data_IF_984451827411
#
_entry.id   IF_984451827411
#
_cell.length_a   1.000
_cell.length_b   1.000
_cell.length_c   1.000
_cell.angle_alpha   90.00
_cell.angle_beta   90.00
_cell.angle_gamma   90.00
#
_symmetry.space_group_name_H-M   'P 1'
#
loop_
_entity.id
_entity.type
_entity.pdbx_description
1 polymer ?
#
# COMPACT_ATOMS: atom_id res chain seq x y z
N UNK A 1 -39.08 9.88 6.58
CA UNK A 1 -39.41 9.50 7.90
C UNK A 1 -38.48 8.30 8.21
N UNK A 2 -37.86 7.83 8.41
CA UNK A 2 -37.14 6.72 8.72
C UNK A 2 -38.47 5.64 9.65
N UNK A 3 -38.27 4.99 9.42
CA UNK A 3 -38.80 3.49 10.21
C UNK A 3 -38.27 3.59 11.71
N UNK A 4 -38.85 3.64 12.50
CA UNK A 4 -38.21 3.56 13.75
C UNK A 4 -38.10 2.07 14.69
N UNK A 5 -38.34 0.87 14.07
CA UNK A 5 -38.55 -0.17 13.84
C UNK A 5 -37.81 -1.11 13.44
N UNK A 6 -36.80 -0.25 12.13
CA UNK A 6 -35.07 -1.14 11.59
C UNK A 6 -34.23 -1.54 12.77
N UNK A 7 -34.20 -2.42 13.09
CA UNK A 7 -32.77 -2.84 13.38
C UNK A 7 -31.52 -2.23 12.69
N UNK A 8 -30.93 -1.07 13.71
CA UNK A 8 -29.58 -0.75 13.13
C UNK A 8 -28.53 -1.48 13.71
N UNK A 9 -27.96 -2.34 12.69
CA UNK A 9 -26.23 -2.87 12.42
C UNK A 9 -25.30 -2.26 12.38
N UNK A 10 -24.61 -2.01 13.73
CA UNK A 10 -23.24 -1.37 13.90
C UNK A 10 -21.91 -2.52 13.70
N UNK A 11 -20.93 -1.77 13.69
CA UNK A 11 -20.06 -2.34 13.89
C UNK A 11 -18.78 -1.62 14.51
N UNK A 12 -18.33 -2.03 16.14
CA UNK A 12 -17.51 -0.86 16.84
C UNK A 12 -16.16 -1.98 16.72
N UNK A 13 -15.17 -1.42 16.77
CA UNK A 13 -13.83 -1.80 16.92
C UNK A 13 -12.89 -1.31 18.03
N UNK A 14 -12.59 -2.08 18.90
CA UNK A 14 -11.65 -1.81 20.15
C UNK A 14 -10.52 -2.08 20.05
N UNK A 15 -9.68 -1.52 20.52
CA UNK A 15 -7.66 -1.83 20.82
C UNK A 15 -7.51 -1.39 22.32
N UNK A 16 -7.11 -2.16 22.76
CA UNK A 16 -6.64 -2.33 24.17
C UNK A 16 -5.00 -2.36 24.86
N UNK A 17 -4.40 -1.72 24.73
CA UNK A 17 -3.36 -2.07 24.98
C UNK A 17 -2.91 -2.49 27.37
N UNK A 18 -2.49 -3.82 27.19
CA UNK A 18 -2.79 -4.30 28.46
C UNK A 18 -1.61 -4.87 28.92
N UNK A 19 -0.79 -4.33 30.15
CA UNK A 19 0.41 -4.49 30.75
C UNK A 19 0.11 -6.23 31.70
N UNK A 20 0.20 -7.24 31.13
CA UNK A 20 0.41 -8.02 32.09
C UNK A 20 1.80 -8.61 32.45
N UNK A 21 1.70 -7.96 34.13
CA UNK A 21 2.23 -7.48 35.38
C UNK A 21 2.44 -8.88 36.11
N UNK A 22 1.60 -9.86 35.69
CA UNK A 22 1.63 -11.19 36.67
C UNK A 22 0.97 -12.36 36.20
N UNK A 23 1.90 -12.96 34.73
CA UNK A 23 1.21 -13.81 34.01
C UNK A 23 0.79 -15.58 34.77
N UNK A 24 1.28 -15.72 36.08
CA UNK A 24 0.67 -16.99 36.72
C UNK A 24 -0.89 -16.61 37.14
N UNK A 25 -0.92 -15.23 37.97
CA UNK A 25 -2.60 -15.04 38.27
C UNK A 25 -3.22 -14.95 36.67
N UNK A 26 -3.33 -14.63 35.92
CA UNK A 26 -3.83 -14.59 34.95
C UNK A 26 -4.08 -15.65 34.53
N UNK A 27 -2.99 -16.81 34.17
CA UNK A 27 -3.39 -18.06 34.14
C UNK A 27 -4.24 -18.47 34.64
N UNK A 28 -4.41 -18.69 35.65
CA UNK A 28 -4.99 -18.72 37.02
C UNK A 28 -6.57 -18.65 36.83
N UNK A 29 -6.58 -17.32 36.82
CA UNK A 29 -7.62 -16.60 36.57
C UNK A 29 -8.70 -17.29 35.39
N UNK A 30 -7.82 -17.41 34.77
CA UNK A 30 -8.78 -17.84 33.09
C UNK A 30 -9.04 -19.06 33.47
N UNK A 31 -7.89 -20.08 33.84
CA UNK A 31 -8.74 -21.60 34.12
C UNK A 31 -9.81 -21.52 34.77
N UNK A 32 -10.17 -20.52 36.08
CA UNK A 32 -11.38 -20.69 36.64
C UNK A 32 -12.83 -20.19 35.84
N UNK A 33 -12.12 -19.41 34.53
CA UNK A 33 -12.70 -18.77 33.83
C UNK A 33 -13.49 -19.78 32.57
N UNK A 34 -12.36 -20.61 32.30
CA UNK A 34 -12.82 -21.09 30.76
C UNK A 34 -13.89 -22.49 31.22
N UNK A 35 -15.15 -22.38 29.73
CA UNK A 35 -16.31 -22.98 29.98
C UNK A 35 -16.28 -24.59 29.43
N UNK A 36 -14.65 -25.13 29.22
CA UNK A 36 -14.44 -26.05 28.64
C UNK A 36 -13.13 -26.74 28.97
N UNK A 37 -13.13 -28.46 28.98
CA UNK A 37 -11.48 -28.84 29.49
C UNK A 37 -10.53 -28.08 28.07
N UNK A 38 -11.18 -27.72 26.59
CA UNK A 38 -10.12 -27.74 25.98
C UNK A 38 -9.81 -26.01 25.73
N UNK A 39 -10.81 -25.64 26.63
CA UNK A 39 -10.43 -23.69 27.20
C UNK A 39 -9.30 -23.49 28.12
N UNK A 40 -9.39 -24.77 29.39
CA UNK A 40 -8.77 -24.68 30.42
C UNK A 40 -7.47 -25.09 30.42
N UNK A 41 -7.12 -25.79 29.30
CA UNK A 41 -5.84 -26.56 28.83
C UNK A 41 -5.28 -25.58 27.92
N UNK A 42 -6.06 -25.01 27.33
CA UNK A 42 -5.12 -23.53 26.36
C UNK A 42 -4.94 -22.16 27.33
N UNK A 43 -5.87 -22.05 28.49
CA UNK A 43 -5.42 -20.85 29.04
C UNK A 43 -4.01 -20.94 30.12
N UNK A 44 -3.89 -22.39 30.25
CA UNK A 44 -3.21 -22.76 31.64
C UNK A 44 -1.71 -22.93 30.90
N UNK A 45 -1.38 -23.38 29.50
CA UNK A 45 -0.52 -23.16 28.75
C UNK A 45 -0.10 -22.01 27.32
N UNK A 46 -1.34 -21.18 27.70
CA UNK A 46 -1.16 -19.91 26.56
C UNK A 46 -1.92 -18.75 27.25
N UNK A 47 -0.60 -17.65 27.24
CA UNK A 47 -1.24 -16.14 27.80
C UNK A 47 -1.92 -15.65 27.24
N UNK A 48 -2.18 -15.85 25.94
CA UNK A 48 -2.93 -14.85 25.23
C UNK A 48 -4.47 -15.87 25.29
N UNK A 49 -4.68 -17.18 25.19
CA UNK A 49 -5.69 -17.67 25.66
C UNK A 49 -6.20 -17.44 27.27
N UNK A 50 -5.71 -17.45 27.84
CA UNK A 50 -5.50 -17.41 29.23
C UNK A 50 -5.89 -15.59 28.93
N UNK A 51 -5.82 -14.46 28.42
CA UNK A 51 -6.62 -13.69 28.05
C UNK A 51 -7.58 -12.89 27.34
N UNK A 52 -7.89 -14.26 26.32
CA UNK A 52 -8.75 -14.28 25.49
C UNK A 52 -10.11 -15.04 26.59
N UNK A 53 -9.77 -15.52 27.19
CA UNK A 53 -10.52 -16.59 28.27
C UNK A 53 -11.31 -15.37 29.25
N UNK A 54 -9.97 -14.91 29.73
CA UNK A 54 -10.51 -13.74 30.92
C UNK A 54 -10.96 -12.58 30.80
N UNK A 55 -10.86 -11.64 29.65
CA UNK A 55 -11.65 -10.67 28.92
C UNK A 55 -12.93 -10.70 28.20
N UNK A 56 -13.50 -12.28 28.28
CA UNK A 56 -14.65 -12.16 27.64
C UNK A 56 -15.57 -10.74 26.75
N UNK A 57 -15.08 -10.51 25.82
CA UNK A 57 -15.77 -9.04 25.20
C UNK A 57 -17.13 -9.08 24.98
N UNK A 58 -17.50 -10.64 24.72
CA UNK A 58 -18.89 -10.86 24.21
C UNK A 58 -19.49 -10.40 25.76
N UNK A 59 -19.24 -10.71 27.23
CA UNK A 59 -19.87 -10.62 28.07
C UNK A 59 -20.30 -9.27 28.37
N UNK A 60 -19.05 -8.47 28.54
CA UNK A 60 -19.35 -7.07 28.53
C UNK A 60 -20.72 -6.37 27.62
N UNK A 61 -20.55 -6.55 26.25
CA UNK A 61 -21.91 -6.41 25.61
C UNK A 61 -22.75 -6.76 25.51
N UNK A 62 -23.12 -8.02 26.18
CA UNK A 62 -24.65 -8.28 26.57
C UNK A 62 -25.28 -8.59 27.99
N UNK A 63 -24.59 -7.59 28.38
CA UNK A 63 -25.32 -6.78 29.78
C UNK A 63 -25.90 -5.90 29.62
N UNK A 64 -25.83 -5.01 28.26
CA UNK A 64 -25.91 -3.76 28.02
C UNK A 64 -27.94 -4.13 27.01
N UNK A 65 -28.94 -3.08 27.96
CA UNK A 65 -30.14 -3.71 27.83
C UNK A 65 -30.69 -2.77 26.19
N UNK A 66 -31.12 -3.74 25.54
CA UNK A 66 -31.58 -4.06 23.76
C UNK A 66 -30.44 -4.03 23.11
N UNK A 67 -29.47 -4.32 23.23
CA UNK A 67 -28.14 -5.10 22.55
C UNK A 67 -28.02 -6.44 22.53
N UNK A 68 -27.88 -6.70 21.15
CA UNK A 68 -27.69 -8.22 20.99
C UNK A 68 -26.39 -8.30 20.03
N UNK A 69 -25.46 -8.98 20.48
CA UNK A 69 -24.49 -9.63 19.65
C UNK A 69 -24.77 -10.13 18.77
N UNK A 70 -24.23 -10.12 17.69
CA UNK A 70 -24.77 -10.96 16.10
C UNK A 70 -23.19 -11.97 15.74
N UNK A 71 -22.25 -11.26 16.47
CA UNK A 71 -21.08 -11.95 15.96
C UNK A 71 -20.30 -11.30 16.78
N UNK A 72 -18.83 -11.99 17.26
CA UNK A 72 -17.54 -10.88 17.84
C UNK A 72 -16.61 -12.23 17.42
N UNK A 73 -15.16 -11.18 17.31
CA UNK A 73 -13.90 -12.05 17.27
C UNK A 73 -13.08 -11.77 18.40
N UNK A 74 -12.42 -12.28 19.00
CA UNK A 74 -11.14 -11.50 19.42
C UNK A 74 -9.94 -12.07 19.24
N UNK A 75 -8.81 -11.32 18.81
CA UNK A 75 -7.47 -12.05 18.39
C UNK A 75 -6.52 -11.04 19.21
N UNK A 76 -5.47 -11.47 19.28
CA UNK A 76 -4.17 -11.28 20.09
C UNK A 76 -3.28 -9.86 19.06
N UNK A 77 -3.80 -9.09 20.02
CA UNK A 77 -2.55 -8.08 19.48
C UNK A 77 -0.96 -8.80 19.82
N UNK A 78 -0.34 -8.80 18.87
CA UNK A 78 0.93 -9.67 18.67
C UNK A 78 1.96 -8.76 19.29
N UNK A 79 2.36 -8.69 20.77
CA UNK A 79 2.84 -8.11 21.38
C UNK A 79 4.21 -6.79 21.26
N UNK A 80 3.69 -5.66 21.01
CA UNK A 80 4.31 -4.76 20.56
C UNK A 80 6.06 -4.16 22.20
N UNK A 81 6.99 -5.16 21.59
CA UNK A 81 8.13 -4.48 22.18
C UNK A 81 8.99 -3.53 21.64
N UNK A 82 9.24 -2.46 22.31
CA UNK A 82 9.80 -1.30 21.73
C UNK A 82 11.04 -2.01 20.80
N UNK A 83 10.67 -1.44 19.06
CA UNK A 83 12.03 -1.55 18.32
C UNK A 83 11.50 -2.80 17.02
N UNK A 84 11.17 -2.27 15.82
CA UNK A 84 11.09 -3.19 14.58
C UNK A 84 10.37 -4.05 14.33
N UNK A 85 9.20 -3.59 13.83
CA UNK A 85 8.59 -4.66 12.11
C UNK A 85 8.76 -6.12 12.54
N UNK A 86 7.44 -6.82 12.22
CA UNK A 86 6.68 -7.38 10.97
C UNK A 86 5.48 -7.70 11.17
N UNK A 87 3.96 -7.64 10.36
CA UNK A 87 2.65 -8.05 10.40
C UNK A 87 2.79 -9.33 10.24
N UNK A 88 2.01 -10.17 10.34
CA UNK A 88 1.40 -11.22 9.64
C UNK A 88 0.27 -10.84 9.20
N UNK A 89 0.07 -10.70 7.59
CA UNK A 89 -1.06 -11.06 6.85
C UNK A 89 -1.90 -12.47 7.57
N UNK A 90 -3.96 -11.77 7.29
CA UNK A 90 -4.42 -12.73 7.13
C UNK A 90 -5.90 -12.28 6.85
N UNK A 91 -6.37 -12.03 5.26
CA UNK A 91 -8.02 -11.34 5.35
C UNK A 91 -9.09 -11.67 6.20
N UNK A 92 -9.80 -10.52 6.75
CA UNK A 92 -11.59 -10.95 5.56
C UNK A 92 -10.56 -10.35 4.32
N UNK A 93 -10.86 -11.37 3.04
CA UNK A 93 -10.95 -10.98 1.53
C UNK A 93 -12.04 -9.84 2.09
N UNK A 94 -11.64 -8.67 2.18
CA UNK A 94 -12.39 -7.67 1.06
C UNK A 94 -11.42 -7.72 0.14
N UNK A 95 -12.32 -8.68 -1.22
CA UNK A 95 -11.69 -8.85 -2.58
C UNK A 95 -11.49 -7.07 -2.98
N UNK A 96 -10.20 -6.93 -2.69
CA UNK A 96 -9.89 -5.47 -3.85
C UNK A 96 -10.65 -6.28 -5.06
N UNK A 97 -11.74 -5.80 -5.56
CA UNK A 97 -12.04 -5.53 -6.77
C UNK A 97 -11.25 -4.97 -7.70
N UNK A 98 -10.43 -6.07 -8.19
CA UNK A 98 -9.07 -5.27 -9.09
C UNK A 98 -10.06 -4.18 -9.73
N UNK A 99 -9.16 -2.96 -10.02
CA UNK A 99 -10.18 -2.25 -11.52
C UNK A 99 -10.07 -3.25 -12.46
N UNK A 100 -10.98 -3.25 -13.54
CA UNK A 100 -11.24 -3.91 -14.82
C UNK A 100 -9.76 -3.45 -15.50
N UNK A 101 -8.97 -4.23 -15.17
CA UNK A 101 -7.57 -4.11 -16.02
C UNK A 101 -7.35 -4.15 -17.61
N UNK A 102 -8.82 -5.16 -18.02
CA UNK A 102 -9.22 -4.63 -19.21
C UNK A 102 -8.25 -5.84 -20.09
N UNK A 103 -7.14 -6.58 -18.86
CA UNK A 103 -6.64 -7.66 -19.22
C UNK A 103 -7.23 -9.00 -19.86
N UNK A 104 -7.86 -9.48 -20.71
CA UNK A 104 -8.41 -10.73 -21.35
C UNK A 104 -7.32 -12.05 -21.09
N UNK A 105 -8.46 -13.50 -21.89
CA UNK A 105 -7.74 -14.63 -21.08
C UNK A 105 -6.79 -14.89 -21.97
N UNK A 106 -6.02 -14.00 -22.50
CA UNK A 106 -4.46 -14.18 -23.44
C UNK A 106 -3.52 -12.93 -22.61
N UNK A 107 -3.17 -12.67 -21.11
CA UNK A 107 -2.37 -11.83 -20.80
C UNK A 107 -1.20 -11.34 -21.30
N UNK A 108 -0.79 -12.41 -21.83
CA UNK A 108 0.65 -12.03 -22.66
C UNK A 108 0.09 -11.25 -23.88
N UNK A 109 -0.64 -11.74 -24.97
CA UNK A 109 -1.10 -11.18 -25.73
C UNK A 109 -1.41 -9.59 -26.31
N UNK A 110 -2.41 -9.66 -24.83
CA UNK A 110 -3.19 -8.35 -24.32
C UNK A 110 -1.61 -7.04 -23.86
N UNK A 111 -0.89 -7.71 -22.89
CA UNK A 111 0.34 -6.95 -22.75
C UNK A 111 1.53 -6.33 -23.84
N UNK A 112 1.87 -7.52 -24.98
CA UNK A 112 1.92 -6.88 -26.13
C UNK A 112 1.52 -6.09 -26.99
N UNK A 113 0.61 -6.42 -27.36
CA UNK A 113 -0.68 -5.08 -27.44
C UNK A 113 -0.70 -3.71 -27.07
N UNK A 114 -0.16 -3.66 -25.83
CA UNK A 114 -0.28 -2.69 -24.92
C UNK A 114 1.02 -2.03 -24.95
N UNK A 115 2.01 -2.90 -25.25
CA UNK A 115 3.72 -2.71 -25.58
C UNK A 115 4.19 -1.05 -25.83
N UNK A 116 2.65 -1.23 -27.35
CA UNK A 116 2.93 -0.43 -28.52
C UNK A 116 2.47 1.00 -27.58
N UNK A 117 1.89 0.99 -27.18
CA UNK A 117 1.27 2.59 -26.59
C UNK A 117 2.37 3.20 -25.26
N UNK A 118 3.12 2.24 -24.88
CA UNK A 118 4.38 2.61 -23.66
C UNK A 118 5.77 3.13 -24.71
N UNK A 119 4.94 3.61 -25.77
CA UNK A 119 6.34 3.55 -26.36
C UNK A 119 7.75 4.77 -25.93
N UNK A 120 7.32 5.22 -25.02
CA UNK A 120 8.04 6.12 -24.30
C UNK A 120 9.19 6.13 -23.82
N UNK A 121 9.44 4.70 -23.13
CA UNK A 121 10.59 3.79 -22.48
C UNK A 121 10.99 3.37 -23.72
N UNK A 122 12.30 3.10 -23.63
CA UNK A 122 13.60 2.58 -24.39
C UNK A 122 13.13 0.89 -23.93
N UNK A 123 13.62 0.06 -24.81
CA UNK A 123 13.40 -1.55 -24.26
C UNK A 123 14.67 -1.89 -23.69
N UNK A 124 15.63 -0.90 -24.15
CA UNK A 124 16.63 -1.78 -22.86
C UNK A 124 16.71 -0.78 -21.66
N UNK A 125 16.20 -0.05 -21.35
CA UNK A 125 15.71 0.43 -19.80
C UNK A 125 14.91 -1.08 -19.28
N UNK A 126 14.38 -1.17 -20.25
CA UNK A 126 13.18 -2.55 -19.21
C UNK A 126 13.79 -3.94 -19.82
N UNK A 127 15.42 -4.21 -20.36
CA UNK A 127 16.15 -5.64 -20.17
C UNK A 127 16.78 -6.00 -21.12
N UNK A 128 15.91 -5.33 -22.38
CA UNK A 128 16.25 -5.64 -23.90
C UNK A 128 17.99 -5.73 -24.14
N UNK A 129 18.81 -6.58 -24.70
CA UNK A 129 19.86 -6.85 -24.71
C UNK A 129 19.80 -6.85 -25.93
N UNK A 130 20.38 -5.40 -27.12
CA UNK A 130 20.72 -6.26 -28.62
C UNK A 130 22.05 -6.58 -28.69
N UNK A 131 22.92 -6.94 -28.01
CA UNK A 131 24.30 -7.40 -28.46
C UNK A 131 24.30 -8.74 -28.08
N UNK A 132 23.42 -9.29 -27.64
CA UNK A 132 22.99 -10.73 -26.86
C UNK A 132 23.26 -11.95 -28.79
N UNK A 133 23.41 -13.00 -28.08
CA UNK A 133 23.31 -14.03 -29.04
C UNK A 133 21.79 -14.05 -29.34
N UNK A 134 21.26 -14.50 -30.55
CA UNK A 134 19.72 -14.56 -30.98
C UNK A 134 18.66 -14.89 -30.39
N UNK A 135 18.74 -16.27 -29.57
CA UNK A 135 17.94 -16.60 -29.07
C UNK A 135 17.46 -15.64 -27.93
N UNK A 136 18.89 -15.18 -26.98
CA UNK A 136 19.01 -14.30 -25.74
C UNK A 136 18.08 -12.94 -26.34
N UNK A 137 18.65 -12.83 -27.32
CA UNK A 137 17.92 -11.07 -27.91
C UNK A 137 16.83 -11.48 -28.29
N UNK A 138 16.02 -12.04 -28.63
CA UNK A 138 14.99 -12.49 -28.77
C UNK A 138 13.34 -12.44 -27.66
N UNK A 139 14.80 -13.71 -27.07
CA UNK A 139 13.69 -13.61 -25.51
C UNK A 139 13.84 -12.58 -24.65
N UNK A 140 14.98 -11.57 -24.44
CA UNK A 140 15.19 -10.09 -23.44
C UNK A 140 14.18 -9.06 -24.40
N UNK A 141 14.24 -9.23 -25.59
CA UNK A 141 12.92 -8.31 -26.07
C UNK A 141 11.59 -8.49 -25.96
N UNK A 142 11.25 -9.74 -26.02
CA UNK A 142 9.66 -9.98 -25.46
C UNK A 142 9.60 -9.90 -24.52
N UNK A 143 10.45 -10.17 -23.39
CA UNK A 143 9.94 -9.70 -21.73
C UNK A 143 9.92 -8.05 -21.79
N UNK A 144 10.88 -7.37 -22.28
CA UNK A 144 10.74 -5.96 -22.32
C UNK A 144 9.36 -5.46 -23.02
N UNK A 145 8.78 -5.99 -23.57
CA UNK A 145 7.77 -5.72 -24.63
C UNK A 145 6.83 -5.77 -23.45
N UNK A 146 6.80 -7.50 -22.63
CA UNK A 146 5.39 -7.70 -22.03
C UNK A 146 5.53 -6.96 -20.61
N UNK A 147 7.09 -6.61 -19.83
CA UNK A 147 7.27 -5.46 -18.63
C UNK A 147 6.95 -4.10 -19.51
N UNK A 148 6.97 -3.58 -20.46
CA UNK A 148 5.90 -2.40 -21.03
C UNK A 148 4.99 -2.41 -21.11
N UNK A 149 4.00 -3.26 -21.61
CA UNK A 149 2.57 -3.56 -21.85
C UNK A 149 2.35 -3.57 -20.24
N UNK A 150 3.00 -4.03 -19.09
CA UNK A 150 2.71 -4.22 -18.11
C UNK A 150 2.75 -2.87 -17.32
N UNK A 151 3.59 -2.44 -17.41
CA UNK A 151 3.55 -0.43 -16.90
C UNK A 151 2.40 0.34 -17.26
N UNK A 152 2.04 0.00 -18.86
CA UNK A 152 0.87 0.59 -18.95
C UNK A 152 0.18 0.57 -18.25
N UNK A 153 -0.82 -0.86 -17.83
CA UNK A 153 -1.83 -1.16 -17.39
C UNK A 153 -1.87 -0.58 -16.18
N UNK A 154 -0.38 -1.19 -15.67
CA UNK A 154 -0.32 -0.55 -14.07
C UNK A 154 -0.61 0.46 -14.02
N UNK A 155 -0.48 1.49 -14.79
CA UNK A 155 -0.36 3.17 -14.87
C UNK A 155 -2.01 3.40 -15.42
N UNK A 156 -3.15 2.71 -15.63
CA UNK A 156 -4.21 2.65 -15.97
C UNK A 156 -5.11 2.50 -14.80
N UNK A 157 -4.53 1.67 -14.01
CA UNK A 157 -5.39 0.58 -13.12
C UNK A 157 -5.36 1.86 -11.89
N UNK A 158 -3.15 2.18 -11.70
CA UNK A 158 -3.08 2.95 -10.47
C UNK A 158 -4.54 4.45 -10.62
N UNK A 159 -4.25 4.82 -12.01
CA UNK A 159 -5.15 6.39 -12.43
C UNK A 159 -6.42 6.05 -11.57
N UNK A 160 -7.40 4.87 -12.21
CA UNK A 160 -8.84 4.27 -11.79
C UNK A 160 -9.02 4.05 -10.50
N UNK A 161 -8.09 3.91 -9.81
CA UNK A 161 -7.96 3.62 -8.24
C UNK A 161 -8.10 4.65 -7.31
N UNK A 162 -6.58 5.41 -8.00
CA UNK A 162 -7.04 7.22 -7.54
C UNK A 162 -8.12 7.97 -7.79
N UNK A 163 -8.51 7.41 -8.55
CA UNK A 163 -10.22 8.57 -8.58
C UNK A 163 -11.28 7.72 -7.21
N UNK A 164 -11.26 6.28 -6.68
CA UNK A 164 -11.99 5.83 -6.03
C UNK A 164 -11.44 6.41 -4.83
N UNK A 165 -9.74 6.21 -4.50
CA UNK A 165 -9.37 7.21 -3.69
C UNK A 165 -10.13 8.46 -2.77
N UNK A 166 -9.84 9.40 -4.04
CA UNK A 166 -10.49 10.73 -4.49
C UNK A 166 -12.12 10.71 -3.72
N UNK A 167 -12.85 9.41 -4.41
CA UNK A 167 -13.96 9.65 -3.85
C UNK A 167 -14.38 9.08 -2.56
N UNK A 168 -13.72 8.24 -2.01
CA UNK A 168 -13.61 8.17 -0.74
C UNK A 168 -13.24 9.33 0.39
N UNK A 169 -12.31 9.78 0.04
CA UNK A 169 -11.87 10.75 0.59
C UNK A 169 -12.50 12.07 0.82
N UNK A 170 -13.83 12.02 -0.12
CA UNK A 170 -14.47 13.64 -0.68
C UNK A 170 -15.73 13.54 0.48
N UNK A 171 -16.12 12.46 1.28
CA UNK A 171 -17.12 12.55 2.40
C UNK A 171 -16.22 12.90 3.86
N UNK A 172 -16.67 14.15 4.47
CA UNK A 172 -16.93 14.46 5.85
C UNK A 172 -15.72 14.76 6.19
N UNK A 173 -14.06 15.13 4.72
CA UNK A 173 -12.65 15.37 4.83
C UNK A 173 -12.56 14.40 5.76
N UNK A 174 -12.33 13.33 5.80
CA UNK A 174 -11.21 12.53 6.09
C UNK A 174 -10.23 12.65 5.44
N UNK A 175 -9.21 11.62 6.40
CA UNK A 175 -7.64 11.61 5.94
C UNK A 175 -7.45 10.18 5.42
N UNK A 176 -6.96 9.55 4.65
CA UNK A 176 -6.57 8.10 4.14
C UNK A 176 -6.24 7.14 5.52
N UNK A 177 -5.73 8.11 6.76
CA UNK A 177 -5.58 6.97 7.99
C UNK A 177 -6.83 6.88 8.72
N UNK A 178 -8.19 7.78 8.33
CA UNK A 178 -9.15 7.48 9.06
C UNK A 178 -10.37 6.52 8.14
N UNK A 179 -9.52 6.18 7.18
CA UNK A 179 -9.74 4.95 6.38
C UNK A 179 -9.31 3.68 6.03
N UNK A 180 -10.13 2.21 6.56
CA UNK A 180 -9.63 1.25 7.22
C UNK A 180 -8.69 0.80 5.81
N UNK A 181 -8.91 1.15 4.47
CA UNK A 181 -8.27 0.57 3.44
C UNK A 181 -8.40 1.60 2.33
N UNK A 182 -6.99 2.50 2.03
CA UNK A 182 -6.92 2.93 0.44
C UNK A 182 -6.55 2.08 -0.50
N UNK A 183 -6.94 2.53 -1.93
CA UNK A 183 -6.15 1.65 -3.20
C UNK A 183 -4.69 2.11 -3.30
N UNK A 184 -4.48 3.60 -3.63
CA UNK A 184 -3.01 4.03 -4.00
C UNK A 184 -2.12 4.52 -2.81
N UNK A 185 -3.04 5.45 -2.14
CA UNK A 185 -2.65 5.27 -0.79
C UNK A 185 -1.93 5.00 -0.14
N UNK A 186 -2.50 3.82 0.55
CA UNK A 186 -2.06 2.46 0.90
C UNK A 186 -0.63 2.33 0.72
N UNK A 187 0.23 2.85 -0.69
CA UNK A 187 0.92 2.52 -1.03
C UNK A 187 2.10 3.68 -0.74
N UNK A 188 2.07 4.87 0.25
CA UNK A 188 2.67 5.80 0.25
C UNK A 188 3.59 5.97 1.62
N UNK A 189 4.08 6.39 2.03
CA UNK A 189 4.82 6.61 3.41
C UNK A 189 3.56 6.84 4.61
N UNK A 190 3.09 5.69 5.34
CA UNK A 190 2.07 5.73 6.32
C UNK A 190 2.25 6.47 7.47
N UNK A 191 3.55 6.55 7.98
CA UNK A 191 3.74 7.64 8.83
C UNK A 191 2.94 8.79 8.28
N UNK A 192 2.65 9.39 7.09
CA UNK A 192 2.01 10.82 6.58
C UNK A 192 0.79 10.23 5.92
N UNK A 193 0.12 9.32 6.34
CA UNK A 193 -1.41 8.91 6.20
C UNK A 193 -2.19 10.11 6.73
N UNK A 194 -2.40 10.53 7.61
CA UNK A 194 -2.71 11.47 7.84
C UNK A 194 -2.84 13.31 7.42
N UNK A 195 -2.17 12.97 6.35
CA UNK A 195 -1.83 14.07 5.33
C UNK A 195 -2.85 13.82 4.13
N UNK A 196 -2.85 12.96 3.69
CA UNK A 196 -3.44 12.43 2.46
C UNK A 196 -4.77 12.83 2.46
N UNK A 197 -5.30 13.71 2.53
CA UNK A 197 -6.50 14.17 2.21
C UNK A 197 -6.72 14.49 0.73
N UNK A 198 -7.97 14.61 0.23
CA UNK A 198 -8.58 14.86 -0.69
C UNK A 198 -8.16 15.73 -1.60
N UNK A 199 -7.48 17.17 -1.01
CA UNK A 199 -6.56 17.95 -2.02
C UNK A 199 -4.98 17.56 -2.11
N UNK A 200 -4.36 16.34 -1.28
CA UNK A 200 -3.54 15.78 -1.53
C UNK A 200 -3.86 14.80 -2.99
N UNK A 201 -5.13 13.69 -2.82
CA UNK A 201 -5.08 12.75 -3.47
C UNK A 201 -5.28 13.60 -4.96
N UNK A 202 -6.00 14.19 -5.27
CA UNK A 202 -6.16 15.18 -6.51
C UNK A 202 -5.07 15.93 -7.19
N UNK A 203 -4.15 16.09 -6.24
CA UNK A 203 -2.40 16.65 -6.75
C UNK A 203 -1.81 15.44 -7.29
N UNK A 204 -1.71 14.61 -6.34
CA UNK A 204 -1.28 13.23 -6.27
C UNK A 204 -1.21 12.38 -7.70
N UNK A 205 -2.87 12.46 -8.14
CA UNK A 205 -3.46 11.87 -9.26
C UNK A 205 -2.69 13.02 -10.44
N UNK A 206 -2.64 14.57 -10.23
CA UNK A 206 -2.33 14.60 -11.51
C UNK A 206 -0.93 14.46 -11.76
N UNK A 207 0.26 14.18 -10.56
CA UNK A 207 1.17 13.70 -10.35
C UNK A 207 1.64 12.07 -11.26
N UNK A 208 0.83 11.17 -11.22
CA UNK A 208 0.60 9.78 -11.51
C UNK A 208 -0.39 10.28 -12.95
N UNK A 209 -0.70 10.99 -13.57
CA UNK A 209 -0.87 11.79 -14.98
C UNK A 209 0.00 11.78 -15.77
N UNK A 210 0.75 12.71 -14.82
CA UNK A 210 1.71 12.85 -15.91
C UNK A 210 3.02 12.36 -16.18
N UNK A 211 3.78 11.13 -14.72
CA UNK A 211 4.11 10.29 -15.02
C UNK A 211 3.57 8.67 -16.07
N UNK A 212 2.21 8.79 -15.96
CA UNK A 212 1.80 7.61 -17.40
C UNK A 212 1.83 8.64 -18.58
N UNK A 213 1.73 9.96 -18.38
CA UNK A 213 1.95 9.98 -19.97
C UNK A 213 3.79 10.41 -20.45
N UNK A 214 5.08 10.54 -19.22
CA UNK A 214 5.49 10.14 -20.02
C UNK A 214 6.00 8.23 -20.24
N UNK A 215 5.48 7.58 -19.92
CA UNK A 215 5.06 6.00 -20.20
C UNK A 215 5.36 6.02 -21.63
N UNK A 216 3.93 6.93 -22.04
CA UNK A 216 3.72 6.79 -23.19
C UNK A 216 4.32 7.46 -24.47
N UNK A 217 4.51 9.03 -23.85
CA UNK A 217 5.03 9.98 -24.58
C UNK A 217 6.56 9.88 -24.92
N UNK A 218 7.49 9.78 -24.16
CA UNK A 218 8.92 10.07 -23.85
C UNK A 218 8.98 10.13 -22.41
N UNK A 219 9.75 9.04 -21.56
CA UNK A 219 10.17 8.73 -20.76
C UNK A 219 10.97 10.17 -19.81
N UNK A 220 10.80 10.73 -19.13
CA UNK A 220 11.37 11.79 -18.14
C UNK A 220 12.08 11.36 -16.72
N UNK A 221 12.86 11.48 -16.31
CA UNK A 221 13.06 11.03 -14.75
C UNK A 221 12.23 12.26 -13.84
N UNK A 222 11.54 11.65 -12.86
CA UNK A 222 10.85 12.19 -11.36
C UNK A 222 11.67 13.97 -11.66
N UNK A 223 10.64 14.42 -11.21
CA UNK A 223 10.74 15.96 -11.12
C UNK A 223 11.01 16.50 -9.59
N UNK A 224 10.16 15.68 -8.84
CA UNK A 224 9.86 15.91 -7.58
C UNK A 224 9.34 14.59 -6.49
N UNK A 225 9.71 14.58 -5.42
CA UNK A 225 9.68 13.45 -4.58
C UNK A 225 8.41 12.86 -4.70
N UNK A 226 7.52 13.35 -4.78
CA UNK A 226 5.72 13.19 -5.30
C UNK A 226 5.86 12.38 -6.50
N UNK A 227 6.50 12.69 -7.13
CA UNK A 227 6.79 11.06 -8.95
C UNK A 227 7.71 10.84 -8.57
N UNK A 228 8.12 10.37 -7.83
CA UNK A 228 9.32 9.28 -7.09
C UNK A 228 8.51 8.41 -6.41
N UNK A 229 7.09 9.02 -5.74
CA UNK A 229 6.52 8.44 -4.72
C UNK A 229 5.24 7.12 -6.08
N UNK A 230 5.20 8.35 -6.95
CA UNK A 230 3.95 7.53 -8.12
C UNK A 230 4.93 6.63 -8.67
N UNK A 231 6.13 6.43 -9.12
CA UNK A 231 6.79 5.66 -9.70
C UNK A 231 6.92 4.86 -8.62
N UNK A 232 6.66 4.67 -7.88
CA UNK A 232 6.62 3.54 -6.96
C UNK A 232 5.38 2.77 -6.61
N UNK A 233 4.38 3.87 -6.25
CA UNK A 233 3.36 3.25 -6.40
C UNK A 233 2.74 2.43 -7.95
N UNK A 234 3.08 2.71 -8.76
CA UNK A 234 3.17 2.13 -10.54
C UNK A 234 3.81 1.00 -10.60
N UNK A 235 4.77 0.68 -9.85
CA UNK A 235 6.03 0.02 -9.74
C UNK A 235 5.40 -1.35 -8.61
N UNK A 236 4.77 -0.65 -7.57
CA UNK A 236 4.04 -1.93 -6.75
C UNK A 236 3.03 -2.47 -7.68
N UNK A 237 1.43 -1.52 -8.31
CA UNK A 237 0.35 -2.08 -8.97
C UNK A 237 1.07 -2.83 -10.08
N UNK A 238 2.32 -2.48 -11.02
CA UNK A 238 2.58 -3.67 -11.83
C UNK A 238 3.17 -4.98 -11.25
N UNK A 239 3.70 -4.95 -10.03
CA UNK A 239 4.53 -6.13 -9.12
C UNK A 239 2.77 -6.95 -9.00
N UNK A 240 1.81 -6.33 -8.22
CA UNK A 240 0.80 -7.01 -7.82
C UNK A 240 -0.09 -7.96 -9.13
N UNK A 241 -0.09 -6.92 -10.49
CA UNK A 241 -0.52 -6.98 -11.57
C UNK A 241 -0.01 -8.55 -11.91
N UNK A 242 1.32 -8.27 -12.47
CA UNK A 242 2.16 -9.24 -12.70
C UNK A 242 2.14 -10.72 -11.54
N UNK A 243 1.65 -11.02 -10.56
CA UNK A 243 1.37 -11.79 -9.73
C UNK A 243 0.49 -12.66 -10.01
N UNK A 244 -1.07 -11.50 -10.19
CA UNK A 244 -2.23 -12.03 -10.58
C UNK A 244 -2.17 -12.80 -11.54
N UNK A 245 -1.48 -12.39 -12.78
CA UNK A 245 -1.49 -12.72 -14.37
C UNK A 245 -0.80 -14.13 -13.93
N UNK A 246 0.47 -14.61 -13.06
CA UNK A 246 1.19 -15.54 -13.31
C UNK A 246 2.56 -14.76 -14.61
N UNK A 247 3.06 -14.22 -14.38
CA UNK A 247 3.80 -13.58 -15.34
C UNK A 247 5.36 -13.80 -14.86
N UNK A 248 5.92 -14.50 -13.94
CA UNK A 248 7.40 -14.82 -13.70
C UNK A 248 8.28 -14.88 -14.56
N UNK A 249 7.77 -16.18 -15.86
CA UNK A 249 8.48 -16.57 -16.80
C UNK A 249 8.81 -15.41 -17.97
N UNK A 250 7.81 -14.43 -17.68
CA UNK A 250 7.62 -13.43 -19.07
C UNK A 250 8.19 -12.43 -18.74
N UNK A 251 9.15 -12.10 -17.42
CA UNK A 251 9.72 -10.79 -17.28
C UNK A 251 11.21 -11.59 -17.16
N UNK A 252 11.68 -9.86 -16.79
CA UNK A 252 12.62 -10.33 -16.78
C UNK A 252 13.26 -10.42 -15.23
N UNK A 253 14.53 -11.08 -14.73
CA UNK A 253 14.34 -11.17 -13.42
C UNK A 253 14.73 -9.82 -12.70
N UNK A 254 14.49 -9.88 -11.58
CA UNK A 254 14.34 -8.55 -10.53
C UNK A 254 13.98 -7.17 -11.38
N UNK A 255 13.02 -7.46 -12.25
CA UNK A 255 12.76 -6.04 -12.78
C UNK A 255 12.64 -5.03 -11.85
N UNK A 256 11.51 -5.43 -10.87
CA UNK A 256 11.51 -4.21 -9.97
C UNK A 256 12.65 -3.58 -9.33
N UNK A 257 13.27 -3.87 -8.81
CA UNK A 257 14.63 -3.64 -8.03
C UNK A 257 15.32 -2.99 -9.21
N UNK A 258 15.62 -3.48 -10.84
CA UNK A 258 15.98 -2.84 -11.25
C UNK A 258 15.72 -1.17 -11.94
N UNK A 259 14.40 -1.24 -12.05
CA UNK A 259 13.43 -0.20 -12.51
C UNK A 259 13.52 0.97 -11.23
N UNK A 260 13.65 0.60 -10.23
CA UNK A 260 13.46 1.56 -9.11
C UNK A 260 15.14 2.16 -9.23
N UNK A 261 16.42 1.22 -9.25
CA UNK A 261 17.54 1.45 -9.43
C UNK A 261 17.54 2.63 -10.68
N UNK A 262 16.73 2.49 -11.75
CA UNK A 262 17.39 3.55 -12.99
C UNK A 262 16.18 4.58 -13.09
N UNK A 263 14.93 4.62 -12.54
CA UNK A 263 13.99 5.35 -12.67
C UNK A 263 13.89 6.44 -11.76
N UNK A 264 14.47 6.09 -10.25
CA UNK A 264 14.25 6.71 -9.73
C UNK A 264 15.92 7.80 -8.96
N UNK A 265 15.78 9.00 -9.44
CA UNK A 265 16.75 10.00 -9.29
C UNK A 265 17.25 9.81 -7.85
N UNK A 266 17.04 10.22 -7.11
CA UNK A 266 17.28 10.16 -5.46
C UNK A 266 16.66 8.79 -4.50
N UNK A 267 17.87 7.56 -4.10
CA UNK A 267 17.01 6.74 -3.49
C UNK A 267 16.56 7.00 -1.86
N UNK A 268 16.97 8.50 -1.38
CA UNK A 268 16.54 8.51 -0.16
C UNK A 268 15.02 8.85 -0.06
N UNK A 269 14.39 8.91 -0.84
CA UNK A 269 12.81 8.48 -0.67
C UNK A 269 12.50 7.05 -0.49
N UNK A 270 13.18 6.43 -0.26
CA UNK A 270 13.01 5.35 0.47
C UNK A 270 12.90 5.40 1.66
N UNK A 271 13.88 6.40 2.42
CA UNK A 271 13.83 6.13 4.04
C UNK A 271 12.70 6.54 4.53
N UNK A 272 11.70 7.47 3.71
CA UNK A 272 10.00 7.74 4.19
C UNK A 272 9.26 6.67 4.38
N UNK A 273 9.25 5.23 3.60
CA UNK A 273 8.95 4.37 4.17
C UNK A 273 9.52 3.68 5.73
N UNK A 274 10.79 3.99 5.76
CA UNK A 274 11.17 2.61 7.14
C UNK A 274 11.05 3.88 8.68
N UNK A 275 9.78 3.27 9.15
CA UNK A 275 9.49 3.92 10.65
C UNK A 275 11.27 4.11 11.60
N UNK A 276 11.71 3.38 11.38
CA UNK A 276 13.15 4.00 12.10
C UNK A 276 13.63 5.16 11.87
N UNK A 277 13.58 5.15 10.82
CA UNK A 277 14.27 6.84 9.57
C UNK A 277 12.77 8.04 9.92
N UNK A 278 11.63 7.51 10.72
CA UNK A 278 10.93 8.60 11.02
C UNK A 278 11.68 10.07 11.85
N UNK A 279 11.14 11.39 10.89
CA UNK A 279 11.53 12.64 11.18
C UNK A 279 12.75 12.88 10.92
N UNK A 280 13.73 11.86 9.79
CA UNK A 280 14.98 12.40 9.36
C UNK A 280 14.98 13.74 8.15
N UNK A 281 13.95 13.94 7.62
CA UNK A 281 13.70 15.17 6.88
C UNK A 281 13.74 16.25 7.52
N UNK A 282 13.81 16.09 9.04
CA UNK A 282 13.56 17.44 9.74
C UNK A 282 15.37 17.89 10.16
N UNK A 283 16.05 16.59 9.93
CA UNK A 283 17.98 16.78 10.37
C UNK A 283 18.23 17.53 9.32
N UNK A 284 19.00 18.58 9.31
CA UNK A 284 19.84 19.26 7.98
C UNK A 284 20.75 18.30 7.95
N UNK A 285 21.76 17.85 9.14
CA UNK A 285 22.85 17.17 8.65
C UNK A 285 23.05 15.80 8.36
N UNK A 286 21.37 15.57 7.98
CA UNK A 286 21.57 13.86 7.72
C UNK A 286 20.80 13.99 6.24
N UNK A 287 20.21 14.94 5.83
CA UNK A 287 20.63 15.77 3.53
C UNK A 287 21.75 15.46 3.63
N UNK A 288 22.41 14.94 2.50
CA UNK A 288 23.13 15.21 1.39
C UNK A 288 23.12 16.24 0.90
N UNK A 289 24.70 17.11 1.19
CA UNK A 289 24.44 18.24 0.26
C UNK A 289 23.95 18.61 -1.33
N UNK A 290 22.87 19.04 -1.39
CA UNK A 290 22.62 19.21 -2.61
C UNK A 290 21.06 18.45 -3.36
N UNK A 291 20.99 16.94 -2.05
CA UNK A 291 19.67 16.39 -2.37
C UNK A 291 18.75 17.28 -2.51
N UNK A 292 17.06 16.97 -2.92
CA UNK A 292 15.80 17.57 -2.45
C UNK A 292 15.62 17.10 -1.45
N UNK A 293 14.55 18.17 -0.39
CA UNK A 293 14.17 18.57 0.88
C UNK A 293 12.94 17.04 0.52
N UNK A 294 13.15 16.37 1.40
CA UNK A 294 12.18 15.36 2.15
C UNK A 294 10.48 15.38 2.99
N UNK A 295 10.63 17.06 3.32
CA UNK A 295 9.43 17.49 3.52
C UNK A 295 8.69 17.32 3.19
N UNK A 296 7.22 17.08 3.73
CA UNK A 296 6.14 16.78 3.19
C UNK A 296 5.40 18.01 2.51
N UNK A 297 5.86 19.16 2.88
CA UNK A 297 5.24 20.11 2.44
C UNK A 297 5.89 20.39 0.92
N UNK A 298 6.67 20.12 0.85
CA UNK A 298 7.71 19.93 -0.32
C UNK A 298 8.09 18.89 -1.66
N UNK A 299 7.19 17.69 -1.60
CA UNK A 299 6.80 16.72 -1.99
C UNK A 299 6.53 16.97 -3.63
N UNK A 300 5.79 17.83 -3.81
CA UNK A 300 5.26 18.65 -5.00
C UNK A 300 6.37 19.44 -5.46
N UNK A 301 7.46 19.85 -5.01
CA UNK A 301 7.63 21.09 -5.16
C UNK A 301 9.03 20.28 -6.33
N UNK A 302 9.81 21.24 -7.63
CA UNK A 302 10.87 20.64 -8.56
C UNK A 302 11.81 20.83 -7.74
N UNK A 303 12.65 19.65 -7.91
CA UNK A 303 13.96 19.36 -6.96
C UNK A 303 15.11 20.31 -7.70
N UNK A 304 14.74 21.35 -8.68
CA UNK A 304 16.14 22.27 -9.11
C UNK A 304 15.01 23.02 -10.57
N UNK A 305 16.00 23.54 -11.22
CA UNK A 305 16.02 24.77 -12.43
C UNK A 305 15.74 23.60 -13.56
N UNK A 306 14.36 23.65 -14.13
CA UNK A 306 13.97 22.98 -15.34
C UNK A 306 13.76 21.92 -14.90
N UNK A 307 13.57 21.29 -13.88
CA UNK A 307 12.18 20.64 -13.67
C UNK A 307 10.85 21.32 -13.29
N UNK A 308 9.99 20.13 -14.01
CA UNK A 308 8.42 20.69 -14.06
C UNK A 308 7.45 19.94 -13.37
N UNK A 309 6.51 20.50 -12.62
CA UNK A 309 5.54 19.33 -12.00
C UNK A 309 4.22 19.81 -12.68
N UNK A 310 2.97 18.82 -12.91
CA UNK A 310 1.77 19.66 -13.59
C UNK A 310 1.13 21.17 -12.55
N UNK A 311 0.38 22.12 -13.21
CA UNK A 311 -0.14 23.45 -12.70
C UNK A 311 -0.52 22.56 -11.58
N UNK A 312 -1.69 22.07 -11.38
CA UNK A 312 -2.13 21.41 -10.15
C UNK A 312 -1.26 21.16 -8.81
N UNK A 313 -0.65 20.62 -9.04
CA UNK A 313 0.12 20.02 -8.45
C UNK A 313 1.11 21.21 -7.53
N UNK A 314 2.10 22.24 -8.26
CA UNK A 314 2.45 23.46 -7.35
C UNK A 314 1.72 23.97 -6.69
N UNK A 315 -0.01 23.76 -6.55
CA UNK A 315 -0.78 24.96 -6.29
C UNK A 315 -0.87 24.50 -4.49
N UNK A 316 -0.11 23.42 -4.28
CA UNK A 316 -0.30 23.35 -2.60
C UNK A 316 -0.36 23.90 -1.59
#
# INVERSE_FOLDING_TARGET
MENPDLPIEASIHFAIDVDITDPGELQSYAVTKAESPEHTELAATNLFAALAVAMDPLAVAADVPGVRILRGKVEPAQGHGVADQVLPSAGGEAEREPADTGIGGDAVATLLAASERAGGIELELLGYDPAAPEAERELSRHRARVLAGLLWHAGASMIDELFNDLDLLRDREPTAADIDETYVLDNLPPQYAHHYDARFAARFLTVCTDLTTNIAAGWKEPSCVAQELALRCLLAEAEFLADELDLDAELPANWVARLEQLFLQFADSMMLFDPAMDGFENDPDAIPEGAPSMKFEDWFKPFGPGHHVPPFAERG
#
